data_IF_376504737467
#
_entry.id   IF_376504737467
#
_cell.length_a   1.000
_cell.length_b   1.000
_cell.length_c   1.000
_cell.angle_alpha   90.00
_cell.angle_beta   90.00
_cell.angle_gamma   90.00
#
_symmetry.space_group_name_H-M   'P 1'
#
loop_
_entity.id
_entity.type
_entity.pdbx_description
1 polymer ?
#
# COMPACT_ATOMS: atom_id res chain seq x y z
N UNK A 1 -3.50 39.91 -15.77
CA UNK A 1 -4.91 39.74 -15.00
C UNK A 1 -4.67 38.16 -14.55
N UNK A 2 -5.06 38.84 -13.47
CA UNK A 2 -5.21 38.19 -12.06
C UNK A 2 -5.39 36.48 -11.87
N UNK A 3 -4.19 35.98 -11.31
CA UNK A 3 -4.46 34.69 -10.49
C UNK A 3 -5.23 34.29 -9.14
N UNK A 4 -6.55 35.31 -8.93
CA UNK A 4 -7.05 35.90 -7.26
C UNK A 4 -8.23 34.80 -7.76
N UNK A 5 -8.81 33.02 -8.11
CA UNK A 5 -9.55 32.86 -8.34
C UNK A 5 -9.94 31.21 -7.44
N UNK A 6 -8.99 31.09 -7.50
CA UNK A 6 -8.75 29.90 -6.56
C UNK A 6 -8.40 29.16 -5.26
N UNK A 7 -7.96 30.65 -4.73
CA UNK A 7 -7.97 29.98 -2.99
C UNK A 7 -9.74 30.41 -1.85
N UNK A 8 -10.17 30.62 -2.52
CA UNK A 8 -11.73 30.90 -2.05
C UNK A 8 -12.66 29.61 -2.23
N UNK A 9 -11.96 28.68 -3.11
CA UNK A 9 -12.65 27.50 -3.18
C UNK A 9 -12.47 26.03 -2.41
N UNK A 10 -10.88 26.31 -2.49
CA UNK A 10 -10.08 25.21 -1.66
C UNK A 10 -10.20 25.29 0.17
N UNK A 11 -10.69 26.51 0.55
CA UNK A 11 -11.01 27.01 1.87
C UNK A 11 -12.23 26.53 2.23
N UNK A 12 -13.24 26.73 1.30
CA UNK A 12 -14.81 26.29 1.10
C UNK A 12 -14.84 25.20 1.29
N UNK A 13 -14.42 24.35 0.47
CA UNK A 13 -14.18 23.09 0.82
C UNK A 13 -13.74 22.15 1.82
N UNK A 14 -12.43 22.44 2.69
CA UNK A 14 -11.93 22.50 3.77
C UNK A 14 -12.83 22.80 4.54
N UNK A 15 -13.46 23.52 4.63
CA UNK A 15 -14.81 23.77 6.07
C UNK A 15 -15.56 23.42 5.71
N UNK A 16 -15.97 23.08 4.72
CA UNK A 16 -17.42 21.86 4.37
C UNK A 16 -17.22 20.85 4.60
N UNK A 17 -16.12 19.99 4.83
CA UNK A 17 -15.64 19.06 5.33
C UNK A 17 -15.56 19.19 7.27
N UNK A 18 -14.99 19.94 7.15
CA UNK A 18 -14.87 20.32 8.74
C UNK A 18 -16.07 20.33 9.45
N UNK A 19 -17.47 20.92 8.78
CA UNK A 19 -18.63 21.07 9.47
C UNK A 19 -19.57 19.93 9.85
N UNK A 20 -19.58 18.88 9.98
CA UNK A 20 -20.51 17.54 10.03
C UNK A 20 -19.84 16.71 11.08
N UNK A 21 -20.03 17.16 12.46
CA UNK A 21 -19.58 16.11 13.19
C UNK A 21 -19.66 14.76 13.29
N UNK A 22 -21.23 14.20 13.14
CA UNK A 22 -21.57 13.29 12.55
C UNK A 22 -21.39 12.58 11.62
N UNK A 23 -20.53 13.14 9.88
CA UNK A 23 -20.20 12.71 9.16
C UNK A 23 -19.68 10.88 9.00
N UNK A 24 -20.44 10.25 8.99
CA UNK A 24 -19.92 8.88 8.51
C UNK A 24 -18.69 8.65 8.07
N UNK A 25 -18.47 7.34 8.34
CA UNK A 25 -16.60 6.77 7.28
C UNK A 25 -17.00 6.79 5.75
N UNK A 26 -15.99 7.43 5.35
CA UNK A 26 -16.14 7.21 3.93
C UNK A 26 -14.90 6.85 3.18
N UNK A 27 -15.18 5.51 3.03
CA UNK A 27 -13.46 4.72 2.94
C UNK A 27 -13.38 5.06 1.06
N UNK A 28 -12.32 5.54 0.66
CA UNK A 28 -11.53 5.33 -0.40
C UNK A 28 -10.44 4.12 -0.69
N UNK A 29 -10.46 3.50 -1.67
CA UNK A 29 -9.50 2.01 -2.03
C UNK A 29 -9.14 1.52 -3.37
N UNK A 30 -8.61 1.16 -3.91
CA UNK A 30 -8.22 0.05 -5.05
C UNK A 30 -8.63 -1.20 -4.80
N UNK A 31 -9.12 -1.59 -6.15
CA UNK A 31 -9.32 -3.23 -5.58
C UNK A 31 -7.85 -4.26 -5.96
N UNK A 32 -7.26 -4.23 -4.59
CA UNK A 32 -6.37 -5.10 -4.16
C UNK A 32 -6.40 -5.25 -3.15
N UNK A 33 -5.63 -6.34 -2.61
CA UNK A 33 -5.58 -7.14 -1.24
C UNK A 33 -5.05 -6.12 -0.23
N UNK A 34 -4.68 -5.13 0.05
CA UNK A 34 -4.32 -4.30 0.89
C UNK A 34 -5.02 -3.77 1.24
N UNK A 35 -6.58 -3.73 0.85
CA UNK A 35 -7.81 -2.59 1.25
C UNK A 35 -8.56 -3.69 2.53
N UNK A 36 -8.50 -4.96 2.28
CA UNK A 36 -8.70 -6.08 2.71
C UNK A 36 -9.65 -5.36 4.11
N UNK A 37 -8.67 -5.46 5.44
CA UNK A 37 -9.26 -4.62 6.54
C UNK A 37 -10.46 -3.76 6.61
N UNK A 38 -10.20 -2.48 5.71
CA UNK A 38 -11.37 -1.05 5.51
C UNK A 38 -12.51 -2.09 4.80
N UNK A 39 -12.67 -3.04 3.63
CA UNK A 39 -13.57 -3.80 3.25
C UNK A 39 -14.15 -4.59 4.46
N UNK A 40 -13.58 -5.43 4.98
CA UNK A 40 -13.31 -6.66 6.28
C UNK A 40 -14.64 -5.66 7.17
N UNK A 41 -13.59 -4.47 7.61
CA UNK A 41 -14.46 -3.75 7.87
C UNK A 41 -16.32 -2.75 8.52
N UNK A 42 -16.23 -2.75 6.82
CA UNK A 42 -17.50 -2.19 6.08
C UNK A 42 -18.64 -4.11 6.32
N UNK A 43 -17.60 -5.02 5.77
CA UNK A 43 -18.90 -5.66 5.35
C UNK A 43 -19.45 -6.49 6.57
N UNK A 44 -18.36 -7.02 7.74
CA UNK A 44 -19.04 -7.06 9.10
C UNK A 44 -19.60 -6.15 10.09
N UNK A 45 -19.88 -5.23 9.68
CA UNK A 45 -20.42 -4.13 10.21
C UNK A 45 -19.90 -3.73 11.60
N UNK A 46 -18.54 -4.14 11.43
CA UNK A 46 -17.55 -3.34 12.44
C UNK A 46 -17.73 -2.06 13.04
N UNK A 47 -17.84 -0.82 12.19
CA UNK A 47 -17.81 0.43 12.11
C UNK A 47 -19.64 0.39 12.92
N UNK A 48 -20.74 -0.11 12.82
CA UNK A 48 -21.79 -0.28 13.40
C UNK A 48 -21.33 -0.59 14.99
N UNK A 49 -21.03 -1.44 14.66
CA UNK A 49 -20.22 -2.13 16.44
C UNK A 49 -19.65 -1.00 16.90
N UNK A 50 -18.83 -0.08 16.53
CA UNK A 50 -18.40 1.00 17.18
C UNK A 50 -19.33 1.64 17.61
N UNK A 51 -20.44 1.84 17.44
CA UNK A 51 -22.07 2.75 17.10
C UNK A 51 -21.45 4.65 16.20
N UNK A 52 -20.58 3.90 15.64
CA UNK A 52 -20.83 4.47 13.84
C UNK A 52 -21.48 4.15 12.70
N UNK A 53 -21.62 4.95 11.79
CA UNK A 53 -21.97 4.95 10.23
C UNK A 53 -20.68 4.71 9.59
N UNK A 54 -21.12 4.04 8.83
CA UNK A 54 -20.09 3.57 7.08
C UNK A 54 -21.03 3.69 6.52
N UNK A 55 -20.60 4.46 5.12
CA UNK A 55 -21.09 4.29 3.87
C UNK A 55 -20.48 3.66 2.88
N UNK A 56 -20.73 2.43 1.99
CA UNK A 56 -20.15 1.64 0.79
C UNK A 56 -19.29 2.68 0.29
N UNK A 57 -18.02 1.62 0.58
CA UNK A 57 -16.60 1.64 0.54
C UNK A 57 -16.94 2.49 -1.33
N UNK A 58 -15.80 3.64 -1.19
CA UNK A 58 -15.69 3.99 -2.92
C UNK A 58 -14.54 3.53 -3.62
N UNK A 59 -14.72 3.01 -4.70
CA UNK A 59 -13.83 2.01 -5.67
C UNK A 59 -13.72 2.81 -6.64
N UNK A 60 -11.72 3.21 -6.33
CA UNK A 60 -11.07 4.20 -7.71
C UNK A 60 -10.17 3.06 -7.85
N UNK A 61 -9.51 3.83 -9.40
CA UNK A 61 -8.86 3.69 -10.31
C UNK A 61 -7.01 3.35 -10.14
N UNK A 62 -6.78 4.54 -9.46
CA UNK A 62 -5.48 4.83 -9.36
C UNK A 62 -4.96 5.66 -7.99
N UNK A 63 -4.06 5.59 -7.58
CA UNK A 63 -3.53 6.50 -6.42
C UNK A 63 -3.79 7.64 -6.39
N UNK A 64 -3.37 8.37 -7.91
CA UNK A 64 -3.78 10.00 -7.81
C UNK A 64 -5.43 9.43 -7.33
N UNK A 65 -6.25 9.08 -8.12
CA UNK A 65 -7.85 9.29 -7.90
C UNK A 65 -8.14 8.88 -6.36
N UNK A 66 -7.38 8.35 -5.54
CA UNK A 66 -7.02 8.11 -4.06
C UNK A 66 -7.24 9.32 -3.50
N UNK A 67 -5.73 9.79 -3.54
CA UNK A 67 -5.53 10.96 -2.87
C UNK A 67 -6.25 12.43 -3.36
N UNK A 68 -6.83 12.36 -4.49
CA UNK A 68 -7.56 13.35 -4.67
C UNK A 68 -9.05 13.05 -4.45
N UNK A 69 -9.71 12.26 -4.38
CA UNK A 69 -10.77 12.03 -3.42
C UNK A 69 -10.82 12.36 -2.03
N UNK A 70 -9.67 11.87 -1.17
CA UNK A 70 -9.32 12.40 -0.22
C UNK A 70 -9.02 14.10 -0.04
N UNK A 71 -8.28 14.25 -0.21
CA UNK A 71 -8.15 16.15 -0.27
C UNK A 71 -9.38 16.64 -0.96
N UNK A 72 -10.55 16.10 -1.45
CA UNK A 72 -11.49 16.92 -1.50
C UNK A 72 -12.87 16.48 -0.78
N UNK A 73 -12.66 15.55 0.29
CA UNK A 73 -13.46 15.22 0.85
C UNK A 73 -14.78 14.16 0.66
N UNK A 74 -14.58 13.82 -0.51
CA UNK A 74 -15.33 12.87 -0.82
C UNK A 74 -15.04 11.58 -0.07
N UNK A 75 -13.84 11.17 0.35
CA UNK A 75 -13.42 10.11 1.42
C UNK A 75 -12.94 10.57 2.19
N UNK A 76 -12.85 10.06 3.66
CA UNK A 76 -12.48 10.95 4.91
C UNK A 76 -11.38 9.18 5.41
N UNK A 77 -11.73 8.27 5.21
CA UNK A 77 -10.31 6.97 5.39
C UNK A 77 -10.27 6.77 4.06
N UNK A 78 -9.22 6.60 3.86
CA UNK A 78 -8.51 5.85 2.94
C UNK A 78 -7.32 4.71 3.43
N UNK A 79 -6.57 3.83 2.44
CA UNK A 79 -5.40 3.40 2.63
C UNK A 79 -4.47 4.06 1.56
N UNK A 80 -3.17 4.08 1.82
CA UNK A 80 -2.23 5.08 1.27
C UNK A 80 -1.27 4.23 0.67
N UNK A 81 -0.53 4.49 -0.05
CA UNK A 81 1.30 4.20 -0.16
C UNK A 81 1.47 4.61 0.70
N UNK A 82 2.50 4.23 1.55
CA UNK A 82 3.34 4.35 2.61
C UNK A 82 3.93 5.66 2.23
N UNK A 83 5.09 5.42 1.05
CA UNK A 83 5.94 7.06 0.48
C UNK A 83 5.15 7.94 0.47
N UNK A 84 3.82 7.63 -0.02
CA UNK A 84 2.93 8.98 -0.53
C UNK A 84 2.22 9.30 0.64
N UNK A 85 2.03 8.82 1.40
CA UNK A 85 1.97 9.41 2.71
C UNK A 85 2.93 10.94 2.82
N UNK A 86 4.19 10.80 2.78
CA UNK A 86 5.56 12.06 3.26
C UNK A 86 5.25 12.73 1.70
N UNK A 87 4.93 12.18 0.81
CA UNK A 87 4.75 13.30 -0.29
C UNK A 87 4.06 14.45 -0.30
N UNK A 88 2.41 13.72 0.40
CA UNK A 88 1.44 14.30 1.08
C UNK A 88 1.74 15.54 1.95
N UNK A 89 1.77 14.85 2.86
CA UNK A 89 2.01 15.74 3.88
C UNK A 89 3.33 17.06 3.93
N UNK A 90 4.82 16.60 3.41
CA UNK A 90 5.58 17.50 3.01
C UNK A 90 6.00 18.18 1.56
N UNK A 91 5.47 17.35 0.42
CA UNK A 91 5.54 17.96 -0.44
C UNK A 91 4.02 18.56 -0.95
N UNK A 92 3.06 18.20 -0.94
CA UNK A 92 1.54 18.83 -1.30
C UNK A 92 1.05 19.40 -0.12
N UNK A 93 1.62 19.89 1.35
CA UNK A 93 1.05 19.81 2.67
C UNK A 93 -0.68 19.88 2.64
N UNK A 94 -1.20 18.24 2.72
CA UNK A 94 -1.66 18.12 2.96
C UNK A 94 -1.80 17.54 4.48
N UNK A 95 -2.90 18.26 5.16
CA UNK A 95 -3.11 17.79 7.09
C UNK A 95 -3.80 16.71 7.37
N UNK A 96 -2.71 15.55 7.06
CA UNK A 96 -3.37 14.24 7.64
C UNK A 96 -2.08 13.21 7.99
N UNK A 97 -2.61 12.45 8.93
CA UNK A 97 -1.49 11.45 9.51
C UNK A 97 -1.95 10.14 9.16
N UNK A 98 -0.68 9.19 9.32
CA UNK A 98 -0.89 7.68 9.60
C UNK A 98 -1.34 7.87 10.96
N UNK A 99 -2.42 6.62 11.21
CA UNK A 99 -2.79 6.28 12.08
C UNK A 99 -2.88 4.73 12.59
N UNK A 100 -2.82 4.28 11.48
CA UNK A 100 -2.32 2.60 11.64
C UNK A 100 -1.90 2.21 10.45
N UNK A 101 -1.45 0.90 10.64
CA UNK A 101 -0.72 -0.02 9.11
C UNK A 101 -2.07 -0.24 8.82
N UNK A 102 -2.15 -0.64 7.46
CA UNK A 102 -3.30 -1.33 6.94
C UNK A 102 -3.09 -3.11 6.83
N UNK A 103 -1.50 -3.05 6.44
CA UNK A 103 -1.14 -4.52 5.88
C UNK A 103 0.24 -3.98 5.77
N UNK A 104 0.83 -5.34 5.75
CA UNK A 104 2.46 -5.62 5.33
C UNK A 104 2.82 -6.54 4.48
N UNK A 105 4.00 -6.36 3.67
CA UNK A 105 4.46 -6.94 2.38
C UNK A 105 3.10 -7.20 1.59
N UNK A 106 3.02 -8.39 0.88
CA UNK A 106 1.60 -8.13 -0.22
C UNK A 106 2.29 -7.85 -1.97
N UNK A 107 3.07 -7.50 -1.93
CA UNK A 107 3.90 -7.20 -3.26
C UNK A 107 4.65 -8.00 -3.75
N UNK A 108 4.83 -7.56 -5.10
CA UNK A 108 6.23 -8.60 -5.87
C UNK A 108 5.98 -7.87 -7.06
N UNK A 109 7.40 -8.74 -7.54
CA UNK A 109 8.29 -8.37 -8.98
C UNK A 109 7.43 -9.07 -9.52
N UNK A 110 6.64 -8.94 -10.62
CA UNK A 110 5.89 -10.17 -11.47
C UNK A 110 7.07 -9.45 -12.67
N UNK A 111 7.65 -10.44 -13.72
CA UNK A 111 8.35 -10.35 -15.40
C UNK A 111 7.50 -11.21 -16.09
N UNK A 112 8.06 -11.20 -17.29
CA UNK A 112 7.88 -11.50 -18.68
C UNK A 112 7.97 -12.85 -17.86
N UNK A 113 7.58 -14.07 -18.97
CA UNK A 113 7.58 -15.73 -18.62
C UNK A 113 9.21 -15.80 -18.80
N UNK A 114 9.44 -15.38 -19.85
CA UNK A 114 10.84 -15.88 -20.53
C UNK A 114 12.39 -14.99 -19.75
N UNK A 115 11.71 -13.87 -18.96
CA UNK A 115 12.77 -13.32 -18.02
C UNK A 115 13.12 -14.53 -16.50
N UNK A 116 13.79 -14.65 -16.50
CA UNK A 116 14.57 -15.59 -15.60
C UNK A 116 15.54 -14.70 -14.47
N UNK A 117 16.22 -13.91 -14.42
CA UNK A 117 16.97 -12.62 -13.67
C UNK A 117 16.56 -11.86 -14.06
N UNK A 118 16.48 -10.80 -12.55
CA UNK A 118 16.74 -9.42 -12.53
C UNK A 118 17.36 -8.56 -13.60
N UNK A 119 19.13 -8.89 -13.77
CA UNK A 119 19.87 -8.94 -14.64
C UNK A 119 18.85 -8.92 -16.15
N UNK A 120 18.16 -9.75 -16.68
CA UNK A 120 17.78 -9.28 -17.79
C UNK A 120 16.76 -8.33 -18.11
N UNK A 121 16.17 -7.84 -16.89
CA UNK A 121 15.65 -6.21 -16.98
C UNK A 121 16.27 -4.90 -17.86
N UNK A 122 17.78 -5.17 -17.88
CA UNK A 122 18.21 -4.06 -18.61
C UNK A 122 18.16 -3.89 -19.68
N UNK A 123 18.01 -2.60 -20.37
CA UNK A 123 17.10 -2.04 -21.74
C UNK A 123 15.65 -2.35 -21.85
N UNK A 124 15.16 -2.50 -20.49
CA UNK A 124 13.39 -3.07 -20.47
C UNK A 124 13.05 -1.98 -19.90
N UNK A 125 11.66 -1.81 -20.47
CA UNK A 125 10.98 -1.15 -19.06
C UNK A 125 10.24 -2.05 -18.15
N UNK A 126 9.92 -1.22 -16.69
CA UNK A 126 9.34 -1.92 -15.82
C UNK A 126 8.08 -1.14 -15.04
N UNK A 127 6.98 -1.29 -14.75
CA UNK A 127 5.86 -0.39 -14.26
C UNK A 127 6.08 -0.52 -12.76
N UNK A 128 5.65 0.68 -12.14
CA UNK A 128 5.46 0.83 -10.80
C UNK A 128 4.02 1.56 -10.85
N UNK A 129 3.44 1.48 -9.61
CA UNK A 129 2.50 1.85 -9.20
C UNK A 129 1.99 3.55 -9.23
N UNK A 130 2.86 4.19 -8.56
CA UNK A 130 3.26 5.47 -8.64
C UNK A 130 4.78 5.98 -8.30
N UNK A 131 5.38 6.90 -8.52
CA UNK A 131 7.00 7.53 -7.74
C UNK A 131 7.17 7.27 -6.28
N UNK A 132 6.24 7.26 -5.94
CA UNK A 132 6.12 7.60 -4.17
C UNK A 132 5.09 6.33 -4.02
N UNK A 133 5.89 4.76 -4.11
CA UNK A 133 5.46 3.66 -3.23
C UNK A 133 7.03 3.00 -2.77
N UNK A 134 6.73 2.15 -1.76
CA UNK A 134 7.18 1.30 -1.58
C UNK A 134 7.78 0.08 -2.60
N UNK A 135 7.20 0.20 -3.57
CA UNK A 135 7.19 -0.87 -4.61
C UNK A 135 8.78 -0.44 -5.59
N UNK A 136 8.55 0.94 -5.99
CA UNK A 136 9.78 1.97 -6.59
C UNK A 136 11.22 1.84 -5.64
N UNK A 137 10.77 1.89 -4.17
CA UNK A 137 11.72 1.74 -3.19
C UNK A 137 12.58 0.48 -3.40
N UNK A 138 11.86 -0.78 -3.30
CA UNK A 138 12.19 -1.91 -3.14
C UNK A 138 12.85 -2.25 -5.14
N UNK A 139 12.15 -1.92 -5.88
CA UNK A 139 12.84 -2.61 -7.39
C UNK A 139 13.86 -1.45 -7.81
N UNK A 140 14.41 -0.42 -7.24
CA UNK A 140 15.56 0.42 -6.98
C UNK A 140 16.71 -0.21 -6.44
N UNK A 141 16.57 -0.91 -5.52
CA UNK A 141 17.04 -1.80 -4.88
C UNK A 141 18.05 -3.00 -4.85
N UNK A 142 16.69 -3.96 -5.58
CA UNK A 142 16.81 -4.75 -6.44
C UNK A 142 17.88 -4.76 -7.78
N UNK A 143 17.12 -3.53 -8.30
CA UNK A 143 18.21 -2.96 -9.68
C UNK A 143 19.75 -2.86 -9.33
N UNK A 144 19.53 -2.17 -8.59
CA UNK A 144 21.51 -1.80 -8.21
C UNK A 144 21.91 -3.11 -7.55
N UNK A 145 21.53 -3.70 -6.87
CA UNK A 145 21.91 -5.06 -6.39
C UNK A 145 22.57 -6.20 -7.49
N UNK A 146 21.55 -6.16 -8.50
CA UNK A 146 22.23 -6.73 -9.75
C UNK A 146 22.47 -5.63 -10.84
N UNK A 147 22.89 -4.80 -10.59
CA UNK A 147 24.40 -3.75 -11.77
C UNK A 147 23.15 -3.05 -12.83
N UNK A 148 22.05 -2.60 -12.52
CA UNK A 148 21.49 -2.12 -13.10
C UNK A 148 21.02 -0.76 -12.27
N UNK A 149 20.67 -0.01 -13.21
CA UNK A 149 19.96 1.88 -12.86
C UNK A 149 18.71 1.70 -13.19
N UNK A 150 17.95 2.96 -12.48
CA UNK A 150 16.25 3.41 -12.60
C UNK A 150 16.48 4.24 -13.40
N UNK A 151 15.97 4.41 -14.49
CA UNK A 151 15.61 5.55 -15.61
C UNK A 151 14.33 6.22 -15.96
N UNK A 152 13.94 7.60 -16.48
CA UNK A 152 12.68 7.80 -16.88
C UNK A 152 13.16 8.36 -17.88
N UNK A 153 12.90 8.00 -19.38
CA UNK A 153 12.36 8.02 -20.26
C UNK A 153 11.56 8.04 -20.65
N UNK A 154 11.29 8.97 -22.29
CA UNK A 154 9.83 8.89 -23.04
C UNK A 154 10.40 7.24 -23.92
N UNK A 155 8.58 6.79 -24.06
CA UNK A 155 8.65 5.55 -24.41
C UNK A 155 9.39 5.94 -25.89
N UNK A 156 10.04 4.23 -26.45
CA UNK A 156 10.63 4.08 -27.16
C UNK A 156 12.43 4.81 -27.60
N UNK A 157 12.24 5.69 -26.35
CA UNK A 157 13.55 6.34 -26.22
C UNK A 157 14.63 4.63 -26.00
N UNK A 158 15.94 4.93 -26.67
CA UNK A 158 17.31 3.78 -26.54
C UNK A 158 17.21 4.24 -25.36
N UNK A 159 17.76 2.67 -24.80
CA UNK A 159 18.16 2.41 -23.35
C UNK A 159 19.23 1.69 -23.56
N UNK A 160 20.65 2.17 -22.25
CA UNK A 160 21.76 1.07 -22.49
C UNK A 160 21.53 -0.13 -21.72
N UNK A 161 22.65 -0.59 -22.06
CA UNK A 161 22.60 -2.42 -21.22
C UNK A 161 21.96 -2.77 -19.74
N UNK A 162 22.42 -1.12 -18.82
CA UNK A 162 22.09 -1.63 -17.23
C UNK A 162 20.98 -0.65 -17.33
N UNK A 163 20.27 -0.11 -17.84
CA UNK A 163 19.59 1.48 -17.82
C UNK A 163 17.77 -0.03 -17.76
N UNK A 164 17.52 0.65 -16.81
CA UNK A 164 15.94 0.12 -16.80
C UNK A 164 14.60 1.28 -16.68
N UNK A 165 14.08 1.31 -17.40
CA UNK A 165 12.72 2.21 -17.75
C UNK A 165 11.92 2.20 -16.95
N UNK A 166 11.21 3.15 -15.65
CA UNK A 166 9.94 3.35 -15.24
C UNK A 166 9.34 3.90 -15.62
N UNK A 167 7.95 3.44 -15.75
CA UNK A 167 6.42 3.59 -16.38
C UNK A 167 5.75 3.93 -15.14
N UNK A 168 4.77 4.80 -15.09
CA UNK A 168 3.51 4.89 -13.92
C UNK A 168 2.49 4.41 -14.46
N UNK A 169 1.29 3.04 -14.44
CA UNK A 169 0.61 2.37 -14.44
C UNK A 169 -0.21 2.01 -13.36
N UNK A 170 -1.47 2.62 -13.62
CA UNK A 170 -2.34 1.99 -12.80
C UNK A 170 -2.29 0.16 -12.67
N UNK A 171 -2.44 0.22 -11.29
CA UNK A 171 -2.34 -1.57 -10.94
C UNK A 171 -3.09 -2.27 -11.92
N UNK A 172 -4.62 -2.24 -12.71
CA UNK A 172 -5.16 -3.03 -12.92
C UNK A 172 -4.81 -2.88 -14.42
N UNK A 173 -3.83 -1.67 -15.02
CA UNK A 173 -3.37 -2.01 -16.12
C UNK A 173 -1.76 -2.56 -16.65
N UNK A 174 -1.31 -2.94 -15.95
CA UNK A 174 -0.11 -3.98 -15.70
C UNK A 174 -0.12 -5.22 -16.13
N UNK A 175 -0.81 -6.31 -15.64
CA UNK A 175 -1.20 -7.40 -16.42
C UNK A 175 -1.30 -7.25 -17.77
N UNK A 176 -2.39 -6.35 -18.79
CA UNK A 176 -3.04 -6.39 -19.63
C UNK A 176 -1.59 -5.68 -20.99
N UNK A 177 -0.59 -5.09 -19.81
CA UNK A 177 0.57 -3.99 -20.44
C UNK A 177 1.72 -5.21 -20.33
N UNK A 178 2.26 -6.33 -19.80
CA UNK A 178 2.48 -7.18 -20.00
C UNK A 178 2.24 -8.23 -21.00
N UNK A 179 1.09 -8.33 -21.12
CA UNK A 179 0.63 -9.41 -21.87
C UNK A 179 0.74 -9.32 -23.27
N UNK A 180 0.53 -7.98 -23.55
CA UNK A 180 0.88 -6.61 -24.80
C UNK A 180 2.30 -6.62 -24.92
N UNK A 181 3.36 -7.09 -24.14
CA UNK A 181 4.55 -6.67 -24.26
C UNK A 181 4.97 -4.76 -24.28
N UNK A 182 3.96 -4.11 -23.84
CA UNK A 182 4.57 -2.93 -23.73
C UNK A 182 5.43 -2.70 -22.52
N UNK A 183 5.28 -3.77 -21.89
CA UNK A 183 6.43 -3.68 -20.36
C UNK A 183 6.91 -4.98 -20.54
N UNK A 184 8.26 -4.90 -19.71
CA UNK A 184 8.70 -6.69 -19.21
C UNK A 184 8.50 -7.22 -18.00
N UNK A 185 8.07 -6.24 -17.44
CA UNK A 185 7.77 -6.48 -15.90
C UNK A 185 7.05 -5.55 -14.96
N UNK A 186 6.26 -5.69 -14.20
CA UNK A 186 5.89 -4.31 -13.13
C UNK A 186 6.06 -4.92 -11.44
N UNK A 187 6.02 -4.20 -11.12
CA UNK A 187 5.90 -4.46 -9.45
C UNK A 187 5.17 -4.07 -9.03
N UNK A 188 3.97 -4.33 -7.82
CA UNK A 188 2.69 -3.81 -7.55
C UNK A 188 2.59 -4.70 -6.29
N UNK A 189 1.24 -4.37 -5.74
CA UNK A 189 0.62 -5.13 -4.73
C UNK A 189 -0.53 -5.92 -5.53
N UNK A 190 -0.73 -7.15 -4.70
CA UNK A 190 -1.68 -8.39 -5.13
C UNK A 190 -2.87 -7.30 -4.84
N UNK A 191 -4.04 -8.38 -6.13
CA UNK A 191 -3.45 -9.70 -6.31
C UNK A 191 -3.22 -9.77 -7.86
N UNK A 192 -2.41 -8.67 -8.37
CA UNK A 192 -2.40 -8.66 -9.57
C UNK A 192 -0.90 -9.51 -10.58
N UNK A 193 -0.13 -10.03 -9.02
CA UNK A 193 1.19 -10.62 -9.22
C UNK A 193 0.28 -12.26 -9.86
N UNK A 194 -0.37 -12.32 -8.18
CA UNK A 194 -1.17 -14.04 -8.57
C UNK A 194 -2.17 -13.71 -10.29
N UNK A 195 -2.37 -13.08 -10.21
CA UNK A 195 -3.27 -12.62 -11.35
C UNK A 195 -2.60 -13.18 -12.72
N UNK A 196 -1.58 -12.47 -13.09
CA UNK A 196 -0.92 -12.64 -13.95
C UNK A 196 -0.11 -14.16 -14.33
N UNK A 197 -0.06 -14.37 -12.68
CA UNK A 197 0.15 -16.39 -12.79
C UNK A 197 -1.02 -17.16 -13.55
N UNK A 198 -1.92 -16.87 -13.15
CA UNK A 198 -3.19 -17.07 -13.29
C UNK A 198 -3.87 -17.36 -14.63
N UNK A 199 -3.54 -15.86 -15.84
CA UNK A 199 -3.04 -16.02 -16.53
C UNK A 199 -2.14 -16.63 -17.45
N UNK A 200 -1.15 -17.10 -16.96
CA UNK A 200 0.60 -17.50 -17.98
C UNK A 200 0.79 -16.73 -18.39
N UNK A 201 0.37 -15.44 -17.98
CA UNK A 201 1.40 -13.68 -19.20
C UNK A 201 2.31 -13.26 -18.30
N UNK A 202 3.13 -13.92 -16.91
CA UNK A 202 3.97 -13.45 -16.21
C UNK A 202 4.06 -14.42 -15.34
N UNK A 203 5.64 -14.26 -14.76
CA UNK A 203 5.72 -14.88 -12.95
C UNK A 203 6.57 -14.20 -12.23
N UNK A 204 6.38 -14.44 -10.80
CA UNK A 204 6.80 -13.54 -9.63
C UNK A 204 8.07 -14.05 -9.62
N UNK A 205 9.06 -13.14 -9.76
CA UNK A 205 10.40 -12.86 -9.67
C UNK A 205 10.96 -12.72 -8.07
N UNK A 206 10.25 -11.68 -7.59
CA UNK A 206 10.33 -11.67 -6.05
C UNK A 206 9.57 -11.29 -5.58
N UNK A 207 8.68 -11.38 -3.84
CA UNK A 207 8.30 -11.13 -3.30
C UNK A 207 8.58 -9.80 -2.37
N UNK A 208 8.11 -8.20 -2.14
CA UNK A 208 9.11 -7.30 -1.56
C UNK A 208 8.83 -7.64 0.08
N UNK A 209 8.08 -8.67 0.52
CA UNK A 209 8.44 -8.81 1.63
C UNK A 209 9.34 -9.68 2.38
N UNK A 210 9.80 -10.82 0.97
CA UNK A 210 10.96 -11.35 1.14
C UNK A 210 12.56 -10.51 1.22
N UNK A 211 12.60 -9.11 0.47
CA UNK A 211 13.52 -8.07 0.53
C UNK A 211 13.39 -7.31 1.69
N UNK A 212 12.55 -6.45 2.23
CA UNK A 212 11.82 -6.26 3.16
C UNK A 212 11.06 -6.34 4.02
N UNK A 213 11.45 -7.30 5.27
CA UNK A 213 10.75 -8.08 6.18
C UNK A 213 9.86 -6.78 7.19
N UNK A 214 8.13 -7.16 6.87
CA UNK A 214 7.37 -6.50 7.35
C UNK A 214 7.03 -4.85 6.80
N UNK A 215 7.52 -4.75 5.78
CA UNK A 215 7.70 -3.57 5.23
C UNK A 215 5.72 -3.29 5.42
N UNK A 216 6.07 -1.71 5.81
CA UNK A 216 4.31 -1.56 5.23
C UNK A 216 3.91 -0.79 4.01
N UNK A 217 3.25 -1.59 3.56
CA UNK A 217 2.65 -1.14 1.78
C UNK A 217 1.83 -0.14 2.01
N UNK A 218 0.54 0.10 2.51
CA UNK A 218 -0.44 0.83 2.32
C UNK A 218 -0.92 0.94 4.02
N UNK A 219 -0.81 2.25 4.13
CA UNK A 219 -1.34 2.59 5.66
C UNK A 219 -2.63 3.45 5.31
N UNK A 220 -3.20 3.73 7.12
CA UNK A 220 -4.29 3.99 7.24
C UNK A 220 -3.92 5.50 7.07
N UNK A 221 -4.97 6.57 6.56
CA UNK A 221 -4.53 7.62 6.40
C UNK A 221 -5.86 8.70 6.41
N UNK A 222 -5.67 9.61 7.71
CA UNK A 222 -7.14 10.18 8.11
C UNK A 222 -6.56 11.55 7.79
N UNK A 223 -7.60 12.54 8.22
CA UNK A 223 -7.45 13.91 7.89
C UNK A 223 -7.08 14.32 9.38
N UNK A 224 -6.06 15.31 9.95
CA UNK A 224 -5.40 15.60 11.16
C UNK A 224 -6.80 16.33 11.77
N UNK A 225 -7.80 17.33 11.16
CA UNK A 225 -9.01 17.98 11.66
C UNK A 225 -9.69 16.79 12.08
N UNK A 226 -10.05 15.41 11.80
CA UNK A 226 -10.87 14.50 12.30
C UNK A 226 -10.52 14.25 13.43
N UNK A 227 -9.03 13.90 13.78
CA UNK A 227 -8.12 13.28 15.03
C UNK A 227 -8.21 14.01 15.81
N UNK A 228 -8.09 15.57 15.54
CA UNK A 228 -8.07 16.93 16.41
C UNK A 228 -9.64 16.89 17.30
N UNK A 229 -10.18 17.12 16.38
CA UNK A 229 -12.12 17.67 16.63
C UNK A 229 -12.89 16.81 16.77
N UNK A 230 -12.74 15.43 16.32
CA UNK A 230 -13.64 14.38 16.61
C UNK A 230 -12.63 13.30 16.95
N UNK A 231 -11.84 12.84 17.77
CA UNK A 231 -11.03 11.86 18.49
C UNK A 231 -11.84 10.86 19.01
N UNK A 232 -13.21 10.77 19.53
CA UNK A 232 -13.65 9.68 19.67
C UNK A 232 -13.97 8.93 18.86
N UNK A 233 -14.65 9.74 17.10
CA UNK A 233 -14.87 9.18 16.28
C UNK A 233 -13.69 8.16 15.62
N UNK A 234 -12.22 9.07 15.94
CA UNK A 234 -11.15 8.71 14.97
C UNK A 234 -10.78 7.26 15.53
N UNK A 235 -11.20 7.46 16.78
CA UNK A 235 -10.90 5.91 17.77
C UNK A 235 -11.85 5.05 17.61
N UNK A 236 -12.62 5.31 17.10
CA UNK A 236 -14.12 4.08 16.46
C UNK A 236 -13.75 3.57 15.62
N UNK A 237 -13.21 4.19 14.85
CA UNK A 237 -12.70 4.47 13.35
C UNK A 237 -10.94 3.07 13.27
N UNK A 238 -10.70 3.58 13.85
CA UNK A 238 -9.05 2.42 14.26
C UNK A 238 -9.39 1.24 15.01
N UNK A 239 -10.32 1.51 15.90
CA UNK A 239 -10.73 0.52 16.39
C UNK A 239 -11.90 -0.86 15.61
N UNK A 240 -12.28 -0.81 14.34
CA UNK A 240 -13.46 -1.10 13.92
C UNK A 240 -12.06 -2.17 12.96
N UNK A 241 -11.29 -1.22 12.60
CA UNK A 241 -9.86 -1.72 11.28
C UNK A 241 -9.17 -2.65 12.22
N UNK A 242 -8.94 -2.36 13.26
CA UNK A 242 -7.50 -3.28 14.10
C UNK A 242 -8.79 -4.52 14.30
N UNK A 243 -9.98 -4.61 14.71
CA UNK A 243 -10.40 -5.63 14.77
C UNK A 243 -11.03 -6.40 13.35
N UNK A 244 -10.71 -5.56 12.19
CA UNK A 244 -11.28 -6.14 11.14
C UNK A 244 -9.89 -7.31 10.43
N UNK A 245 -8.61 -6.22 11.18
CA UNK A 245 -7.22 -6.85 11.06
C UNK A 245 -7.32 -8.16 11.62
N UNK A 246 -7.03 -8.53 12.69
CA UNK A 246 -7.53 -9.77 13.57
C UNK A 246 -8.35 -10.78 12.70
N UNK A 247 -9.43 -10.65 12.60
CA UNK A 247 -10.39 -10.84 12.09
C UNK A 247 -9.95 -11.78 10.45
N UNK A 248 -9.40 -11.28 9.81
CA UNK A 248 -8.87 -11.00 8.12
C UNK A 248 -8.08 -12.47 8.63
N UNK A 249 -6.87 -12.45 9.67
CA UNK A 249 -5.61 -12.81 9.99
C UNK A 249 -6.49 -14.45 9.89
N UNK A 250 -7.28 -14.78 10.88
CA UNK A 250 -7.75 -15.63 11.55
C UNK A 250 -9.01 -16.20 10.12
N UNK A 251 -9.09 -15.44 9.52
CA UNK A 251 -10.76 -15.82 8.36
C UNK A 251 -9.85 -15.86 6.67
N UNK A 252 -8.49 -15.66 6.61
CA UNK A 252 -8.32 -15.58 5.51
C UNK A 252 -9.02 -15.96 4.22
N UNK A 253 -9.73 -17.53 4.27
CA UNK A 253 -10.09 -17.86 3.14
C UNK A 253 -11.53 -17.22 2.87
N UNK A 254 -12.26 -17.00 3.84
CA UNK A 254 -13.42 -16.15 4.06
C UNK A 254 -13.32 -14.62 3.24
N UNK A 255 -11.92 -14.13 4.09
CA UNK A 255 -12.03 -12.95 3.49
C UNK A 255 -12.07 -12.47 1.67
N UNK A 256 -11.24 -13.54 1.65
CA UNK A 256 -10.96 -13.95 -0.14
C UNK A 256 -12.08 -14.19 -0.87
N UNK A 257 -13.42 -14.85 -0.90
CA UNK A 257 -14.18 -14.70 -0.97
C UNK A 257 -15.31 -13.52 -0.60
N UNK A 258 -15.02 -12.85 0.84
CA UNK A 258 -15.75 -11.65 0.56
C UNK A 258 -15.35 -10.51 -0.36
N UNK A 259 -14.14 -10.37 -0.58
CA UNK A 259 -13.52 -9.52 -1.50
C UNK A 259 -14.13 -9.41 -3.20
N UNK A 260 -13.99 -10.45 -3.31
CA UNK A 260 -14.37 -11.82 -4.50
C UNK A 260 -15.38 -10.87 -5.28
N UNK A 261 -15.77 -10.74 -6.53
CA UNK A 261 -16.54 -10.30 -7.55
C UNK A 261 -17.93 -11.29 -6.75
N UNK A 262 -17.62 -12.42 -6.96
CA UNK A 262 -18.96 -13.37 -5.98
C UNK A 262 -18.92 -13.09 -4.50
N UNK A 263 -18.25 -12.34 -3.71
CA UNK A 263 -18.92 -12.13 -2.52
C UNK A 263 -20.06 -11.18 -2.56
N UNK A 264 -21.07 -10.99 -1.76
CA UNK A 264 -22.19 -10.05 -1.47
C UNK A 264 -21.83 -8.66 -1.92
N UNK A 265 -21.20 -7.98 -1.42
CA UNK A 265 -20.43 -6.19 -1.52
C UNK A 265 -20.03 -6.61 -3.04
N UNK A 266 -19.19 -7.55 -4.00
CA UNK A 266 -18.43 -7.25 -4.94
C UNK A 266 -17.58 -6.07 -5.12
N UNK A 267 -16.63 -6.07 -4.10
CA UNK A 267 -15.64 -4.95 -3.41
C UNK A 267 -14.90 -4.91 -4.70
N UNK A 268 -14.32 -6.20 -5.12
CA UNK A 268 -12.93 -6.29 -6.44
C UNK A 268 -13.86 -7.44 -7.61
N UNK A 269 -13.50 -6.86 -8.92
CA UNK A 269 -13.22 -7.41 -9.87
C UNK A 269 -13.06 -8.78 -10.34
N UNK A 270 -12.07 -9.32 -9.07
CA UNK A 270 -11.17 -10.05 -8.98
C UNK A 270 -11.70 -11.33 -8.59
N UNK A 271 -11.54 -12.41 -9.24
CA UNK A 271 -12.43 -13.97 -9.03
C UNK A 271 -11.59 -14.41 -7.31
N UNK A 272 -12.54 -15.49 -7.04
CA UNK A 272 -11.99 -16.28 -5.22
C UNK A 272 -10.78 -16.85 -5.42
N UNK A 273 -10.51 -17.50 -6.37
CA UNK A 273 -9.38 -18.00 -6.23
C UNK A 273 -8.05 -17.25 -6.62
N UNK A 274 -8.04 -16.51 -7.23
CA UNK A 274 -6.95 -15.28 -7.66
C UNK A 274 -6.86 -14.42 -5.78
N UNK A 275 -7.64 -14.14 -5.60
CA UNK A 275 -7.53 -13.83 -3.67
C UNK A 275 -6.86 -14.79 -3.22
N UNK A 276 -7.47 -16.40 -3.06
CA UNK A 276 -7.44 -17.10 -2.35
C UNK A 276 -5.59 -17.27 -2.49
N UNK A 277 -5.34 -17.19 -3.56
CA UNK A 277 -3.90 -17.65 -3.80
C UNK A 277 -2.71 -16.54 -2.81
N UNK A 278 -3.24 -15.54 -2.63
CA UNK A 278 -2.66 -14.41 -1.53
C UNK A 278 -2.92 -14.40 -0.12
N UNK A 279 -4.31 -14.53 -0.56
CA UNK A 279 -4.85 -14.14 1.77
C UNK A 279 -4.45 -16.24 2.08
N UNK A 280 -5.06 -16.91 1.36
CA UNK A 280 -4.62 -18.07 2.05
C UNK A 280 -3.73 -19.07 1.23
N UNK A 281 -2.56 -19.13 0.76
CA UNK A 281 -1.57 -19.64 -0.04
C UNK A 281 -1.64 -21.12 0.41
N UNK A 282 -1.48 -21.91 -0.68
CA UNK A 282 -1.05 -23.28 -0.31
C UNK A 282 -0.22 -23.54 -0.02
N UNK A 283 0.51 -24.71 0.41
CA UNK A 283 1.76 -24.92 0.43
C UNK A 283 2.49 -25.37 -0.44
N UNK A 284 2.41 -26.29 -1.27
CA UNK A 284 2.69 -26.27 -2.92
C UNK A 284 3.14 -24.88 -3.88
N UNK A 285 2.76 -24.36 -3.63
CA UNK A 285 2.49 -23.18 -4.01
C UNK A 285 4.19 -22.28 -3.51
N UNK A 286 3.84 -22.07 -2.03
CA UNK A 286 4.67 -21.76 -1.14
C UNK A 286 6.06 -21.72 -1.60
N UNK A 287 5.93 -23.60 -1.63
CA UNK A 287 7.54 -24.60 -1.84
C UNK A 287 8.05 -23.93 -3.12
N UNK A 288 7.05 -24.16 -4.24
CA UNK A 288 7.38 -23.50 -5.64
C UNK A 288 7.98 -22.10 -5.42
N UNK A 289 7.57 -20.92 -4.76
CA UNK A 289 7.95 -19.89 -4.87
C UNK A 289 9.34 -19.60 -3.72
N UNK A 290 9.78 -20.39 -3.18
CA UNK A 290 11.43 -20.86 -2.70
C UNK A 290 12.54 -21.83 -3.83
N UNK A 291 11.18 -22.61 -4.60
CA UNK A 291 12.00 -23.36 -5.27
C UNK A 291 12.81 -22.28 -6.62
N UNK A 292 12.04 -21.26 -6.77
CA UNK A 292 11.97 -20.80 -8.11
C UNK A 292 13.07 -19.55 -7.92
N UNK A 293 13.47 -19.13 -6.38
CA UNK A 293 14.09 -17.73 -5.86
C UNK A 293 13.23 -16.90 -5.84
N UNK A 294 12.13 -16.53 -6.33
CA UNK A 294 10.69 -15.98 -5.84
C UNK A 294 10.35 -15.54 -4.33
N UNK A 295 11.05 -16.59 -3.03
CA UNK A 295 11.09 -16.51 -2.25
C UNK A 295 12.25 -16.79 -1.59
N UNK A 296 13.76 -15.69 -0.71
CA UNK A 296 15.08 -16.55 -0.80
C UNK A 296 15.03 -16.63 0.58
N UNK A 297 14.39 -16.62 1.50
CA UNK A 297 14.32 -16.10 2.89
C UNK A 297 13.35 -17.06 3.63
N UNK A 298 13.49 -18.45 3.97
CA UNK A 298 12.67 -19.84 4.24
C UNK A 298 11.73 -19.32 4.93
N UNK A 299 12.00 -18.48 6.44
CA UNK A 299 11.46 -18.35 7.38
C UNK A 299 10.18 -17.24 7.33
N UNK A 300 10.57 -16.16 5.71
CA UNK A 300 9.41 -15.57 5.49
C UNK A 300 8.24 -16.34 4.47
N UNK A 301 8.41 -17.57 4.41
CA UNK A 301 7.19 -18.18 3.63
C UNK A 301 6.00 -18.37 3.99
N UNK A 302 5.56 -18.18 5.26
CA UNK A 302 4.13 -18.57 5.62
C UNK A 302 3.06 -17.67 5.14
N UNK A 303 3.24 -16.00 5.36
CA UNK A 303 2.61 -14.86 4.91
C UNK A 303 2.90 -13.67 3.78
N UNK A 304 2.49 -14.39 2.66
CA UNK A 304 2.48 -13.42 2.12
C UNK A 304 2.50 -11.86 1.96
N UNK A 305 0.72 -11.89 2.89
CA UNK A 305 0.95 -10.67 3.33
C UNK A 305 0.21 -11.22 4.30
N UNK A 306 0.48 -9.82 5.18
CA UNK A 306 -0.06 -10.13 6.66
C UNK A 306 -0.60 -8.73 6.80
N UNK A 307 -1.88 -8.79 8.35
CA UNK A 307 -2.60 -7.52 9.19
C UNK A 307 -2.03 -7.36 9.91
N UNK A 308 -1.04 -6.03 10.06
CA UNK A 308 -0.18 -6.09 10.99
C UNK A 308 -0.95 -4.14 11.22
N UNK A 309 -1.27 -3.53 12.67
CA UNK A 309 -1.35 -2.02 12.63
C UNK A 309 -0.35 -1.33 13.31
N UNK A 310 0.53 -1.99 13.99
CA UNK A 310 1.27 -1.02 14.43
C UNK A 310 1.93 -0.52 13.78
N UNK A 311 2.40 1.39 13.75
CA UNK A 311 3.35 2.09 12.39
C UNK A 311 4.51 2.43 12.74
N UNK A 312 5.60 1.42 12.86
CA UNK A 312 6.48 1.45 13.91
C UNK A 312 7.89 2.75 13.43
N UNK A 313 7.69 3.30 14.10
CA UNK A 313 8.99 4.59 13.74
C UNK A 313 9.96 4.52 12.96
N UNK A 314 10.72 3.03 13.30
CA UNK A 314 12.24 2.59 12.88
C UNK A 314 11.77 2.34 11.10
N UNK A 315 10.45 2.07 10.41
CA UNK A 315 10.50 1.73 9.61
C UNK A 315 10.15 3.21 8.62
N UNK A 316 9.20 4.30 9.42
CA UNK A 316 9.36 5.59 8.93
C UNK A 316 10.46 6.07 8.54
N UNK A 317 11.28 6.21 9.62
CA UNK A 317 13.15 6.58 9.44
C UNK A 317 13.77 6.19 8.12
N UNK A 318 13.58 4.81 8.27
CA UNK A 318 14.41 3.76 7.19
C UNK A 318 13.40 4.41 5.62
N UNK A 319 12.58 4.37 5.61
CA UNK A 319 11.63 4.68 4.57
C UNK A 319 12.00 6.48 3.64
N UNK A 320 11.77 6.99 4.90
CA UNK A 320 12.78 8.47 4.62
C UNK A 320 14.23 8.21 4.37
N UNK A 321 14.86 7.95 4.94
CA UNK A 321 16.55 7.51 4.07
C UNK A 321 16.37 6.97 2.90
N UNK A 322 15.55 5.97 2.45
CA UNK A 322 15.69 5.37 1.36
C UNK A 322 14.73 6.38 0.04
N UNK A 323 13.84 7.12 0.25
CA UNK A 323 13.17 8.20 -0.65
C UNK A 323 14.38 8.80 -1.02
N UNK A 324 15.17 9.48 -0.26
CA UNK A 324 16.27 10.37 -0.59
C UNK A 324 17.38 9.95 -1.55
N UNK A 325 17.41 8.62 -1.88
CA UNK A 325 18.47 7.71 -2.56
C UNK A 325 17.82 6.69 -3.84
N UNK A 326 16.29 7.54 -3.40
CA UNK A 326 14.84 6.83 -5.25
C UNK A 326 14.86 7.70 -6.08
N UNK A 327 14.63 7.05 -7.00
CA UNK A 327 14.62 8.32 -8.59
C UNK A 327 12.72 8.03 -8.54
N UNK A 328 12.45 9.42 -8.36
CA UNK A 328 11.71 9.58 -8.50
C UNK A 328 11.33 11.31 -9.04
N UNK A 329 10.47 11.32 -9.99
CA UNK A 329 9.92 12.37 -10.94
C UNK A 329 9.41 13.46 -10.28
N UNK A 330 9.06 14.61 -10.91
CA UNK A 330 8.08 15.34 -9.88
C UNK A 330 8.93 16.25 -8.95
N UNK A 331 7.93 16.27 -8.01
CA UNK A 331 7.87 16.86 -6.69
C UNK A 331 8.84 16.34 -5.79
N UNK A 332 10.21 16.17 -5.71
CA UNK A 332 10.92 15.59 -4.64
C UNK A 332 11.85 16.49 -3.74
N UNK A 333 12.07 17.68 -4.38
CA UNK A 333 13.10 18.97 -3.57
C UNK A 333 13.09 18.85 -2.31
N UNK A 334 11.96 18.56 -1.68
CA UNK A 334 11.75 18.93 -0.11
C UNK A 334 12.10 17.57 0.53
N UNK A 335 12.52 16.29 0.18
CA UNK A 335 12.89 15.43 0.68
C UNK A 335 14.41 15.31 0.82
N UNK A 336 15.03 16.47 0.48
CA UNK A 336 16.58 16.85 0.95
C UNK A 336 16.73 17.34 2.11
N UNK A 337 15.06 18.06 2.56
CA UNK A 337 15.07 18.71 3.99
C UNK A 337 14.80 17.60 4.83
N UNK A 338 14.32 16.84 4.53
CA UNK A 338 12.99 16.03 5.86
C UNK A 338 14.64 15.33 6.69
N UNK A 339 13.99 15.21 8.32
CA UNK A 339 14.60 14.43 9.25
C UNK A 339 14.29 13.20 9.40
N UNK A 340 14.71 12.04 8.97
CA UNK A 340 13.68 11.11 9.56
C UNK A 340 13.43 10.57 10.33
N UNK A 341 13.56 11.33 11.75
CA UNK A 341 12.96 11.29 12.91
C UNK A 341 11.83 11.84 13.52
N UNK A 342 12.08 13.47 12.52
CA UNK A 342 10.80 14.38 12.62
C UNK A 342 9.99 13.60 12.18
N UNK A 343 9.94 13.20 10.69
CA UNK A 343 8.65 12.66 10.08
C UNK A 343 8.20 11.34 10.68
N UNK A 344 9.25 10.39 11.34
CA UNK A 344 8.16 9.51 11.83
C UNK A 344 7.48 10.04 13.79
N UNK A 345 7.68 11.03 14.08
CA UNK A 345 6.72 11.60 15.24
C UNK A 345 6.31 12.72 14.60
N UNK A 346 6.08 13.40 13.66
CA UNK A 346 4.91 14.34 12.96
C UNK A 346 4.30 13.57 12.08
N UNK A 347 4.42 12.77 10.95
CA UNK A 347 3.62 11.76 10.58
C UNK A 347 2.65 10.90 10.72
N UNK A 348 3.04 10.11 12.01
CA UNK A 348 2.36 9.19 12.35
C UNK A 348 1.84 9.57 13.50
N UNK A 349 0.49 9.49 13.91
CA UNK A 349 -0.40 9.67 15.38
C UNK A 349 -0.60 8.13 15.60
N UNK A 350 -0.08 7.60 16.63
CA UNK A 350 0.03 6.75 17.23
C UNK A 350 -0.79 6.25 18.09
N UNK A 351 -1.80 7.20 19.01
CA UNK A 351 -2.61 7.39 19.97
C UNK A 351 -3.56 6.70 19.96
N UNK A 352 -4.54 6.41 18.44
CA UNK A 352 -5.74 5.54 18.20
C UNK A 352 -5.16 4.39 18.10
N UNK A 353 -4.11 3.65 17.67
CA UNK A 353 -3.79 2.35 17.30
C UNK A 353 -3.23 1.46 18.64
N UNK A 354 -2.92 2.40 19.41
CA UNK A 354 -2.52 1.81 20.68
C UNK A 354 -3.04 1.33 21.32
N UNK A 355 -4.12 2.53 21.81
CA UNK A 355 -5.33 1.84 22.49
C UNK A 355 -6.77 0.83 21.68
N UNK A 356 -6.41 0.69 20.44
CA UNK A 356 -7.19 -0.41 19.50
C UNK A 356 -7.02 -1.68 20.06
N UNK A 357 -4.79 -1.60 20.04
CA UNK A 357 -4.17 -3.17 20.40
C UNK A 357 -5.06 -3.58 21.72
N UNK A 358 -4.53 -2.17 22.59
CA UNK A 358 -5.05 -2.52 24.08
C UNK A 358 -6.98 -3.75 24.24
N UNK A 359 -7.53 -2.99 23.36
CA UNK A 359 -8.58 -3.31 23.51
C UNK A 359 -8.82 -5.10 23.04
N UNK A 360 -7.41 -5.40 22.06
CA UNK A 360 -7.69 -6.74 21.57
C UNK A 360 -6.32 -7.31 21.87
N UNK A 361 -5.76 -7.17 22.93
CA UNK A 361 -4.47 -8.18 23.30
C UNK A 361 -3.89 -7.74 23.13
N UNK A 362 -2.98 -6.37 22.91
CA UNK A 362 -2.17 -6.12 22.43
C UNK A 362 -1.21 -6.69 21.09
N UNK A 363 0.05 -6.09 21.30
CA UNK A 363 0.60 -6.58 20.08
C UNK A 363 1.08 -8.31 19.57
N UNK A 364 0.80 -8.65 21.22
CA UNK A 364 0.95 -10.37 21.30
C UNK A 364 -0.35 -10.77 20.24
N UNK A 365 -1.30 -10.32 20.49
CA UNK A 365 -2.48 -11.03 19.34
C UNK A 365 -2.26 -10.70 18.12
N UNK A 366 -1.25 -9.92 17.25
CA UNK A 366 -0.61 -10.07 16.16
C UNK A 366 0.53 -11.04 16.10
N UNK A 367 0.50 -11.50 17.01
CA UNK A 367 1.92 -12.33 17.41
C UNK A 367 3.12 -11.52 17.10
N UNK A 368 3.23 -10.03 17.82
CA UNK A 368 4.19 -9.22 17.59
C UNK A 368 4.91 -9.41 19.00
N UNK A 369 6.42 -8.64 19.12
CA UNK A 369 6.96 -8.25 20.07
C UNK A 369 6.70 -7.42 20.85
N UNK A 370 6.58 -7.15 21.87
CA UNK A 370 6.03 -6.00 22.55
C UNK A 370 6.56 -5.43 22.84
N UNK A 371 6.71 -3.60 23.10
CA UNK A 371 7.29 -2.57 22.79
C UNK A 371 7.19 -1.59 21.90
N UNK A 372 6.45 -1.66 21.21
CA UNK A 372 6.23 -0.92 20.08
C UNK A 372 7.62 -0.17 19.51
N UNK A 373 8.57 -1.19 19.10
CA UNK A 373 10.20 -0.54 19.11
C UNK A 373 10.16 -1.98 18.04
N UNK A 374 11.33 -2.23 16.76
CA UNK A 374 11.67 -2.99 16.17
C UNK A 374 12.77 -2.78 15.12
N UNK A 375 13.70 -3.64 15.01
CA UNK A 375 14.76 -3.53 13.83
C UNK A 375 14.31 -3.80 12.45
N UNK A 376 14.48 -3.06 11.35
CA UNK A 376 14.45 -2.84 10.34
C UNK A 376 15.24 -3.94 9.43
N UNK A 377 14.38 -4.88 8.95
CA UNK A 377 15.18 -6.07 8.28
C UNK A 377 15.54 -6.44 6.91
N UNK A 378 16.22 -5.79 6.02
CA UNK A 378 16.54 -5.64 4.82
C UNK A 378 17.37 -6.62 3.83
N UNK A 379 16.85 -7.41 3.14
CA UNK A 379 18.22 -8.48 2.52
C UNK A 379 17.77 -8.58 1.17
N UNK A 380 17.88 -7.98 0.22
CA UNK A 380 17.77 -8.08 -1.46
C UNK A 380 18.25 -9.41 -1.67
#
# INVERSE_FOLDING_TARGET
LSAAGALPLLSSLQARAAAEPDAPVRIGYLPITDATPLLVAHANGLFEAEGIQAERPVLLRSWAQVIEAFISGQVNVIHLLSPMTVWARYGSKVPAKVVAWNHVGGSGLTVAPEIADVRQLGGKSVAIPFWYSIHNVVLQQLLRDNGLRAVSRAVGAALAADEVNLVVLPPSDMPPALASKRIHGYIVAEPFNALAENLKVGRVQRFTGDVWRNHACCVVFMHEHDLERRPQWSQKVVNAIVKAQLWTREHRAEAAQLLSKAGANRYTPHAPEVLGRVLAPGAEEQQAYLASGAIRHADWQERRIDFQPYPYPSYTEELVRRLKDTLIEGNNAFLASLDPRQVASDLVDDRFVRQALAEVGGLQAFGLAEGFQRSEEISP
#
